data_IF_328988214661
#
_entry.id   IF_328988214661
#
_cell.length_a   1.000
_cell.length_b   1.000
_cell.length_c   1.000
_cell.angle_alpha   90.00
_cell.angle_beta   90.00
_cell.angle_gamma   90.00
#
_symmetry.space_group_name_H-M   'P 1'
#
loop_
_entity.id
_entity.type
_entity.pdbx_description
1 polymer ?
#
# COMPACT_ATOMS: atom_id res chain seq x y z
N UNK A 1 49.48 54.24 51.76
CA UNK A 1 48.37 55.53 51.25
C UNK A 1 48.99 55.78 50.38
N UNK A 2 48.31 55.51 48.82
CA UNK A 2 48.47 56.19 47.61
C UNK A 2 48.80 55.09 46.76
N UNK A 3 47.76 55.27 45.84
CA UNK A 3 48.26 54.93 44.12
C UNK A 3 48.07 53.74 43.59
N UNK A 4 47.08 53.11 43.57
CA UNK A 4 47.15 51.76 42.74
C UNK A 4 46.79 52.72 40.76
N UNK A 5 47.93 52.90 39.96
CA UNK A 5 48.02 53.49 38.69
C UNK A 5 46.92 51.78 37.74
N UNK A 6 45.45 52.27 37.38
CA UNK A 6 45.00 51.73 36.69
C UNK A 6 45.88 51.28 35.48
N UNK A 7 46.81 50.27 34.63
CA UNK A 7 47.03 50.05 33.23
C UNK A 7 46.10 49.74 32.71
N UNK A 8 45.37 50.68 31.85
CA UNK A 8 44.24 50.89 30.77
C UNK A 8 44.98 49.72 29.87
N UNK A 9 44.69 48.05 29.92
CA UNK A 9 45.03 47.58 28.59
C UNK A 9 43.90 47.35 27.72
N UNK A 10 44.17 48.57 26.80
CA UNK A 10 43.55 48.75 25.45
C UNK A 10 43.88 47.12 24.86
N UNK A 11 43.64 45.71 25.15
CA UNK A 11 43.27 45.02 24.21
C UNK A 11 42.26 45.42 22.97
N UNK A 12 42.71 45.62 22.05
CA UNK A 12 41.88 45.98 20.90
C UNK A 12 41.92 44.56 20.76
N UNK A 13 41.09 43.93 21.11
CA UNK A 13 40.57 42.39 20.61
C UNK A 13 39.95 42.20 19.16
N UNK A 14 40.75 41.57 18.56
CA UNK A 14 40.67 41.45 16.81
C UNK A 14 40.01 40.45 17.32
N UNK A 15 38.58 40.53 17.34
CA UNK A 15 37.26 39.73 17.31
C UNK A 15 37.41 39.10 15.56
N UNK A 16 38.00 37.77 15.11
CA UNK A 16 38.14 37.46 14.58
C UNK A 16 36.56 36.69 14.22
N UNK A 17 35.68 37.26 13.73
CA UNK A 17 34.57 36.51 13.67
C UNK A 17 34.68 35.44 12.40
N UNK A 18 35.11 34.17 12.70
CA UNK A 18 35.04 33.01 11.98
C UNK A 18 33.52 33.04 11.44
N UNK A 19 33.41 33.90 9.71
CA UNK A 19 32.49 33.46 9.14
C UNK A 19 32.33 32.39 8.86
N UNK A 20 31.79 30.91 9.75
CA UNK A 20 31.60 29.73 9.37
C UNK A 20 30.82 29.85 8.25
N UNK A 21 31.06 29.62 6.87
CA UNK A 21 30.24 29.30 5.73
C UNK A 21 29.41 28.88 5.62
N UNK A 22 28.16 29.01 6.31
CA UNK A 22 26.94 28.28 6.49
C UNK A 22 26.59 28.01 5.09
N UNK A 23 26.65 26.61 4.80
CA UNK A 23 26.37 25.84 3.73
C UNK A 23 24.87 25.63 3.39
N UNK A 24 24.16 27.42 3.22
CA UNK A 24 22.89 27.05 2.31
C UNK A 24 22.61 26.13 1.34
N UNK A 25 22.11 25.30 2.37
CA UNK A 25 21.51 23.64 1.31
C UNK A 25 21.16 24.44 0.19
N UNK A 26 21.38 24.37 -1.17
CA UNK A 26 20.83 24.57 -2.20
C UNK A 26 19.24 24.00 -2.62
N UNK A 27 18.95 23.16 -1.58
CA UNK A 27 17.65 22.30 -1.52
C UNK A 27 16.45 23.47 -0.73
N UNK A 28 16.99 23.92 0.25
CA UNK A 28 15.97 24.92 1.40
C UNK A 28 15.43 25.86 0.93
N UNK A 29 16.82 26.92 -0.09
CA UNK A 29 16.83 27.92 -0.50
C UNK A 29 15.39 28.07 -1.63
N UNK A 30 15.43 26.93 -2.75
CA UNK A 30 15.15 26.52 -3.74
C UNK A 30 13.60 26.36 -3.33
N UNK A 31 13.09 25.28 -1.72
CA UNK A 31 11.90 25.15 -0.84
C UNK A 31 11.30 26.64 -1.21
N UNK A 32 12.16 27.48 -0.57
CA UNK A 32 11.56 28.89 0.47
C UNK A 32 11.38 29.59 -1.16
N UNK A 33 12.24 29.75 -2.14
CA UNK A 33 11.77 30.44 -3.72
C UNK A 33 10.16 30.23 -3.84
N UNK A 34 10.27 28.72 -3.86
CA UNK A 34 8.62 27.83 -4.14
C UNK A 34 7.51 28.67 -2.84
N UNK A 35 7.47 28.54 -2.18
CA UNK A 35 6.76 29.29 -0.68
C UNK A 35 6.28 30.23 -1.06
N UNK A 36 7.48 31.51 -1.50
CA UNK A 36 6.90 32.84 -1.90
C UNK A 36 6.24 32.78 -3.43
N UNK A 37 6.39 31.72 -4.85
CA UNK A 37 5.30 32.10 -5.40
C UNK A 37 3.73 31.68 -4.75
N UNK A 38 3.74 31.02 -3.45
CA UNK A 38 2.35 30.82 -3.26
C UNK A 38 1.41 32.18 -2.75
N UNK A 39 2.23 33.23 -2.66
CA UNK A 39 1.76 34.59 -2.13
C UNK A 39 1.62 35.82 -3.25
N UNK A 40 1.58 34.54 -4.80
CA UNK A 40 0.74 35.81 -5.81
C UNK A 40 -0.43 35.55 -6.00
N UNK A 41 -1.33 36.32 -5.71
CA UNK A 41 -3.22 36.16 -5.84
C UNK A 41 -3.16 36.36 -7.44
N UNK A 42 -2.61 36.90 -8.61
CA UNK A 42 -2.15 36.77 -9.61
C UNK A 42 -2.37 35.07 -10.67
N UNK A 43 -2.95 34.85 -10.66
CA UNK A 43 -3.01 33.10 -11.94
C UNK A 43 -1.66 32.86 -12.41
N UNK A 44 -1.58 33.95 -13.65
CA UNK A 44 -0.63 34.11 -14.46
C UNK A 44 0.61 34.62 -14.27
N UNK A 45 0.72 35.49 -12.73
CA UNK A 45 1.83 35.93 -11.89
C UNK A 45 2.94 34.51 -11.32
N UNK A 46 1.43 33.94 -10.69
CA UNK A 46 1.72 32.72 -9.97
C UNK A 46 2.07 31.85 -10.88
N UNK A 47 1.50 31.37 -11.87
CA UNK A 47 2.05 30.24 -13.02
C UNK A 47 3.49 30.16 -13.61
N UNK A 48 3.78 31.65 -13.84
CA UNK A 48 5.14 31.62 -14.08
C UNK A 48 6.10 31.99 -13.32
N UNK A 49 5.86 32.32 -12.38
CA UNK A 49 6.45 32.10 -10.88
C UNK A 49 7.34 30.87 -10.84
N UNK A 50 6.07 29.43 -10.68
CA UNK A 50 6.32 27.96 -11.05
C UNK A 50 7.14 27.34 -11.36
N UNK A 51 7.11 28.45 -13.42
CA UNK A 51 7.72 27.96 -14.27
C UNK A 51 8.91 28.08 -14.30
N UNK A 52 9.42 29.12 -13.49
CA UNK A 52 10.60 29.93 -13.29
C UNK A 52 11.21 28.85 -12.12
N UNK A 53 10.74 28.73 -11.04
CA UNK A 53 11.43 27.71 -10.54
C UNK A 53 11.64 26.58 -10.00
N UNK A 54 10.96 25.86 -10.86
CA UNK A 54 10.59 24.55 -11.52
C UNK A 54 12.20 23.98 -11.99
N UNK A 55 13.23 24.28 -12.64
CA UNK A 55 14.26 23.84 -12.98
C UNK A 55 15.54 23.73 -12.25
N UNK A 56 15.16 24.98 -11.36
CA UNK A 56 16.57 25.14 -10.09
C UNK A 56 15.88 23.81 -9.22
N UNK A 57 14.65 23.56 -8.48
CA UNK A 57 14.01 22.25 -8.04
C UNK A 57 14.60 21.01 -8.55
N UNK A 58 14.44 20.99 -9.89
CA UNK A 58 15.33 19.37 -10.36
C UNK A 58 16.61 19.31 -10.21
N UNK A 59 17.00 20.66 -10.02
CA UNK A 59 18.44 20.27 -10.19
C UNK A 59 18.75 19.93 -8.84
N UNK A 60 18.41 20.61 -7.96
CA UNK A 60 18.96 20.88 -6.32
C UNK A 60 17.72 18.93 -5.71
N UNK A 61 17.42 18.53 -6.72
CA UNK A 61 16.46 17.19 -6.17
C UNK A 61 17.43 15.97 -6.63
N UNK A 62 18.23 16.26 -7.52
CA UNK A 62 19.08 15.25 -8.47
C UNK A 62 19.89 14.41 -7.61
N UNK A 63 20.18 15.24 -6.69
CA UNK A 63 21.36 14.46 -5.26
C UNK A 63 20.69 14.57 -4.06
N UNK A 64 20.47 12.87 -3.51
CA UNK A 64 19.81 13.11 -2.54
C UNK A 64 20.91 13.79 -1.18
N UNK A 65 20.06 14.42 -0.20
CA UNK A 65 20.67 14.82 0.77
C UNK A 65 21.56 14.02 1.59
N UNK A 66 22.60 14.39 2.03
CA UNK A 66 23.93 13.88 2.80
C UNK A 66 23.09 12.75 4.26
N UNK A 67 22.34 13.10 4.53
CA UNK A 67 21.81 12.47 5.11
C UNK A 67 20.54 11.24 4.91
N UNK A 68 20.91 10.84 3.86
CA UNK A 68 20.08 10.22 2.89
C UNK A 68 20.97 8.98 2.22
N UNK A 69 22.59 9.48 2.34
CA UNK A 69 23.60 8.99 1.59
C UNK A 69 23.92 8.01 2.78
N UNK A 70 23.19 6.80 3.49
CA UNK A 70 23.36 6.11 3.79
C UNK A 70 22.73 4.75 3.23
N UNK A 71 23.30 3.55 3.17
CA UNK A 71 22.30 2.47 2.92
C UNK A 71 20.91 2.74 4.84
N UNK A 72 20.05 2.75 4.07
CA UNK A 72 18.77 2.66 5.51
C UNK A 72 19.01 1.75 6.29
N UNK A 73 18.95 2.13 7.47
CA UNK A 73 18.88 1.04 8.54
C UNK A 73 17.77 0.22 8.49
N UNK A 74 17.59 -0.72 9.59
CA UNK A 74 16.36 -1.63 9.25
C UNK A 74 15.15 -1.21 10.52
N UNK A 75 15.44 0.21 11.04
CA UNK A 75 14.31 0.86 11.89
C UNK A 75 13.84 1.68 10.38
N UNK A 76 14.73 2.60 9.90
CA UNK A 76 14.03 3.44 9.01
C UNK A 76 13.01 2.47 8.09
N UNK A 77 14.22 1.43 7.52
CA UNK A 77 13.06 0.45 6.34
C UNK A 77 11.46 0.43 6.96
N UNK A 78 11.84 -0.20 8.49
CA UNK A 78 10.36 -0.78 8.80
C UNK A 78 9.73 0.44 9.26
N UNK A 79 9.92 2.26 9.38
CA UNK A 79 8.99 3.18 9.02
C UNK A 79 8.66 3.36 8.04
N UNK A 80 9.00 3.20 7.29
CA UNK A 80 8.93 3.59 5.46
C UNK A 80 7.92 2.72 4.81
N UNK A 81 7.68 1.40 5.04
CA UNK A 81 6.99 0.34 4.70
C UNK A 81 6.07 -0.29 5.52
N UNK A 82 6.33 -0.21 6.88
CA UNK A 82 5.62 -0.81 7.94
C UNK A 82 6.08 -2.15 8.21
N UNK A 83 7.29 -2.86 7.23
CA UNK A 83 7.68 -4.13 7.02
C UNK A 83 9.27 -4.23 6.99
N UNK A 84 9.88 -4.79 7.16
CA UNK A 84 11.36 -5.15 6.37
C UNK A 84 11.51 -5.21 5.38
N UNK A 85 12.17 -4.80 4.35
CA UNK A 85 12.73 -5.13 3.24
C UNK A 85 13.47 -6.00 2.72
N UNK A 86 14.52 -6.00 3.66
CA UNK A 86 16.13 -6.53 3.38
C UNK A 86 15.39 -8.25 3.73
N UNK A 87 14.45 -8.61 4.42
CA UNK A 87 13.79 -10.15 4.96
C UNK A 87 13.04 -10.49 3.57
N UNK A 88 12.38 -9.59 2.78
CA UNK A 88 11.82 -10.01 1.33
C UNK A 88 12.86 -9.99 0.19
N UNK A 89 13.97 -9.98 0.23
CA UNK A 89 15.32 -9.74 -0.97
C UNK A 89 16.04 -11.30 -0.44
N UNK A 90 16.13 -11.32 0.95
CA UNK A 90 17.02 -12.24 1.44
C UNK A 90 16.12 -13.72 1.73
N UNK A 91 15.82 -14.21 0.77
CA UNK A 91 15.31 -15.85 0.82
C UNK A 91 14.05 -16.49 1.00
N UNK A 92 13.07 -16.09 0.34
CA UNK A 92 12.06 -16.95 -0.02
C UNK A 92 10.83 -15.86 -1.07
N UNK A 93 11.07 -16.23 -2.28
CA UNK A 93 10.45 -15.35 -3.36
C UNK A 93 10.21 -14.28 -3.46
N UNK A 94 10.47 -13.39 -4.69
CA UNK A 94 10.21 -12.48 -5.18
C UNK A 94 8.66 -12.54 -5.82
N UNK A 95 7.74 -11.33 -5.18
CA UNK A 95 6.16 -11.60 -6.31
C UNK A 95 6.56 -11.24 -7.28
N UNK A 96 6.18 -12.01 -8.13
CA UNK A 96 5.60 -12.43 -9.67
C UNK A 96 6.01 -10.66 -10.09
N UNK A 97 6.84 -10.73 -10.81
CA UNK A 97 7.41 -9.16 -11.70
C UNK A 97 5.97 -9.47 -12.66
N UNK A 98 5.27 -8.27 -12.71
CA UNK A 98 4.31 -8.38 -13.87
C UNK A 98 5.03 -8.17 -15.41
N UNK A 99 4.88 -9.29 -15.76
CA UNK A 99 5.73 -9.37 -16.97
C UNK A 99 5.33 -8.80 -18.54
N UNK A 100 3.99 -8.33 -18.35
CA UNK A 100 3.06 -7.93 -19.87
C UNK A 100 2.48 -6.56 -19.85
N UNK A 101 2.89 -6.12 -20.92
CA UNK A 101 3.00 -4.52 -20.94
C UNK A 101 0.71 -3.92 -19.99
N UNK A 102 -0.18 -5.15 -20.49
CA UNK A 102 -1.15 -4.63 -19.95
C UNK A 102 -2.17 -5.16 -18.75
N UNK A 103 -1.20 -5.28 -17.81
CA UNK A 103 -1.55 -5.71 -16.42
C UNK A 103 -0.96 -4.69 -15.50
N UNK A 104 0.00 -3.48 -16.15
CA UNK A 104 0.44 -2.26 -15.24
C UNK A 104 -0.74 -1.18 -15.05
N UNK A 105 -1.05 -0.91 -13.84
CA UNK A 105 -2.12 -0.48 -13.25
C UNK A 105 -3.79 -0.95 -13.89
N UNK A 106 -3.66 -2.00 -13.55
CA UNK A 106 -5.01 -2.70 -13.63
C UNK A 106 -4.94 -3.26 -12.20
N UNK A 107 -4.38 -3.00 -11.20
CA UNK A 107 -4.74 -3.52 -9.88
C UNK A 107 -5.88 -3.03 -8.96
N UNK A 108 -6.65 -1.89 -9.51
CA UNK A 108 -7.84 -1.07 -9.05
C UNK A 108 -8.85 -0.90 -10.29
N UNK A 109 -8.72 -1.28 -11.21
CA UNK A 109 -10.01 -1.36 -12.12
C UNK A 109 -11.07 -2.40 -12.10
N UNK A 110 -11.84 -2.29 -11.83
CA UNK A 110 -13.17 -3.77 -11.55
C UNK A 110 -12.71 -3.98 -13.48
N UNK A 111 -12.87 -5.07 -13.83
CA UNK A 111 -13.13 -5.80 -15.28
C UNK A 111 -14.86 -5.84 -15.40
N UNK A 112 -14.79 -4.90 -16.51
CA UNK A 112 -16.40 -4.83 -16.82
C UNK A 112 -16.67 -6.07 -17.87
N UNK A 113 -17.48 -6.86 -17.19
CA UNK A 113 -18.33 -8.05 -17.83
C UNK A 113 -19.33 -7.26 -19.67
N UNK A 114 -18.83 -7.75 -20.71
CA UNK A 114 -19.43 -7.43 -22.11
C UNK A 114 -20.24 -8.78 -21.83
N UNK A 115 -21.56 -8.69 -22.63
CA UNK A 115 -22.81 -9.32 -22.36
C UNK A 115 -22.93 -10.10 -24.14
N UNK A 116 -23.53 -11.87 -23.50
CA UNK A 116 -25.00 -12.14 -24.42
C UNK A 116 -25.62 -12.95 -23.83
N UNK A 117 -27.18 -13.40 -23.84
CA UNK A 117 -27.94 -12.99 -25.00
C UNK A 117 -29.27 -13.31 -24.57
N UNK A 118 -30.72 -12.19 -24.76
CA UNK A 118 -31.93 -12.73 -24.56
C UNK A 118 -32.68 -13.56 -23.72
N UNK A 119 -34.29 -13.40 -23.77
CA UNK A 119 -34.71 -12.11 -24.06
C UNK A 119 -36.37 -12.37 -22.64
N UNK A 120 -36.22 -10.94 -22.58
CA UNK A 120 -37.81 -10.47 -21.75
C UNK A 120 -38.45 -10.68 -20.85
N UNK A 121 -38.52 -9.44 -20.15
CA UNK A 121 -39.59 -8.56 -19.42
C UNK A 121 -39.19 -8.50 -17.57
N UNK A 122 -38.94 -7.52 -17.55
CA UNK A 122 -39.20 -6.35 -16.24
C UNK A 122 -38.22 -6.59 -15.35
N UNK A 123 -37.06 -5.20 -15.29
CA UNK A 123 -36.09 -4.96 -14.17
C UNK A 123 -36.79 -5.25 -12.44
N UNK A 124 -36.28 -6.20 -12.32
CA UNK A 124 -36.31 -6.32 -10.77
C UNK A 124 -34.65 -6.50 -10.02
N UNK A 125 -34.18 -5.97 -9.05
CA UNK A 125 -32.29 -6.76 -8.78
C UNK A 125 -32.90 -8.04 -8.44
N UNK A 126 -32.40 -9.17 -9.36
CA UNK A 126 -31.96 -10.27 -8.59
C UNK A 126 -31.04 -10.02 -7.60
N UNK A 127 -31.63 -10.39 -6.25
CA UNK A 127 -31.12 -10.43 -5.17
C UNK A 127 -29.83 -11.69 -5.25
N UNK A 128 -28.82 -12.05 -5.52
CA UNK A 128 -27.75 -13.50 -5.67
C UNK A 128 -28.16 -13.75 -4.15
N UNK A 129 -29.13 -15.14 -3.36
CA UNK A 129 -28.92 -15.28 -2.27
C UNK A 129 -28.21 -16.73 -2.40
N UNK A 130 -28.02 -17.47 -3.21
CA UNK A 130 -27.17 -18.58 -4.03
C UNK A 130 -26.44 -18.66 -4.81
N UNK A 131 -25.04 -19.25 -4.51
CA UNK A 131 -23.98 -19.59 -5.69
C UNK A 131 -23.74 -21.43 -5.67
N UNK A 132 -23.87 -21.56 -6.81
CA UNK A 132 -23.11 -23.32 -6.91
C UNK A 132 -21.42 -22.94 -7.33
N UNK A 133 -20.81 -23.80 -7.28
CA UNK A 133 -19.75 -23.73 -7.68
C UNK A 133 -18.44 -25.14 -7.63
N UNK A 134 -17.99 -25.49 -8.37
CA UNK A 134 -17.08 -26.30 -8.47
C UNK A 134 -15.75 -26.15 -7.62
N UNK A 135 -15.31 -27.60 -7.10
CA UNK A 135 -14.06 -27.18 -5.87
C UNK A 135 -12.83 -27.60 -6.70
N UNK A 136 -11.92 -26.40 -6.67
CA UNK A 136 -10.86 -26.70 -7.65
C UNK A 136 -9.91 -27.24 -6.53
N UNK A 137 -9.73 -26.94 -4.82
CA UNK A 137 -8.97 -27.37 -4.17
C UNK A 137 -9.29 -27.11 -2.66
N UNK A 138 -9.06 -27.93 -1.83
CA UNK A 138 -9.67 -27.71 -0.45
C UNK A 138 -8.55 -28.53 0.42
N UNK A 139 -8.57 -27.94 1.62
CA UNK A 139 -7.20 -27.65 2.77
C UNK A 139 -7.87 -28.33 4.04
N UNK A 140 -7.36 -28.44 5.59
CA UNK A 140 -7.86 -28.69 6.40
C UNK A 140 -7.04 -28.60 7.57
N UNK A 141 -7.43 -27.57 8.22
CA UNK A 141 -6.35 -27.40 9.67
C UNK A 141 -6.37 -28.36 10.61
N UNK A 142 -5.20 -28.15 11.51
CA UNK A 142 -5.22 -29.19 12.14
C UNK A 142 -6.29 -29.51 13.25
N UNK A 143 -7.46 -28.61 13.55
CA UNK A 143 -8.46 -28.09 14.72
C UNK A 143 -9.70 -28.99 13.11
N UNK A 144 -9.36 -29.12 11.91
CA UNK A 144 -10.70 -30.00 11.20
C UNK A 144 -11.16 -29.20 10.25
N UNK A 145 -11.03 -27.38 10.46
CA UNK A 145 -11.95 -26.72 9.53
C UNK A 145 -10.99 -26.87 8.51
N UNK A 146 -12.13 -26.99 7.37
CA UNK A 146 -11.83 -26.87 6.07
C UNK A 146 -11.50 -25.44 5.68
N UNK A 147 -10.56 -25.22 4.42
CA UNK A 147 -10.54 -23.41 3.64
C UNK A 147 -10.99 -24.45 1.70
N UNK A 148 -11.94 -23.97 1.03
CA UNK A 148 -12.00 -24.24 -0.13
C UNK A 148 -11.92 -22.90 -1.23
N UNK A 149 -11.11 -24.06 -2.31
CA UNK A 149 -10.68 -23.02 -3.61
C UNK A 149 -11.85 -23.29 -4.40
N UNK A 150 -12.41 -22.28 -5.16
CA UNK A 150 -13.48 -22.41 -6.08
C UNK A 150 -13.22 -22.21 -7.88
N UNK A 151 -13.80 -22.77 -8.66
CA UNK A 151 -13.54 -22.69 -9.95
C UNK A 151 -13.79 -21.05 -10.47
N UNK A 152 -14.25 -20.56 -9.92
CA UNK A 152 -14.74 -19.09 -10.02
C UNK A 152 -13.92 -17.91 -9.09
N UNK A 153 -12.40 -18.97 -8.64
CA UNK A 153 -11.67 -17.92 -7.77
C UNK A 153 -11.86 -18.02 -6.46
N UNK A 154 -13.09 -18.22 -5.71
CA UNK A 154 -13.60 -17.69 -4.16
C UNK A 154 -12.87 -18.55 -3.81
N UNK A 155 -12.12 -17.96 -2.26
CA UNK A 155 -11.84 -19.05 -1.29
C UNK A 155 -12.62 -19.18 0.26
N UNK A 156 -13.12 -19.87 0.70
CA UNK A 156 -14.07 -19.86 1.89
C UNK A 156 -13.33 -20.51 2.61
N UNK A 157 -13.83 -20.28 3.93
CA UNK A 157 -13.45 -20.73 5.46
C UNK A 157 -14.33 -21.40 6.36
N UNK A 158 -14.25 -22.56 6.65
CA UNK A 158 -15.33 -22.58 7.48
C UNK A 158 -15.10 -21.66 8.82
N UNK A 159 -16.39 -21.78 9.79
CA UNK A 159 -16.03 -20.54 11.03
C UNK A 159 -16.92 -21.30 11.68
N UNK A 160 -17.58 -22.19 11.51
CA UNK A 160 -18.44 -23.60 12.62
C UNK A 160 -17.99 -24.83 13.05
N UNK A 161 -18.73 -25.53 14.02
CA UNK A 161 -18.09 -26.64 13.92
C UNK A 161 -18.75 -27.66 13.30
N UNK A 162 -17.96 -28.37 12.61
CA UNK A 162 -18.21 -30.06 11.50
C UNK A 162 -17.00 -30.49 11.05
N UNK A 163 -16.82 -32.12 10.41
CA UNK A 163 -16.17 -32.24 10.07
C UNK A 163 -17.26 -32.99 8.32
N UNK A 164 -16.27 -31.50 7.16
CA UNK A 164 -16.43 -31.95 5.89
C UNK A 164 -15.54 -32.92 5.58
N UNK A 165 -16.62 -33.54 4.59
CA UNK A 165 -16.16 -35.05 4.19
C UNK A 165 -15.98 -34.64 2.10
N UNK A 166 -14.41 -33.99 1.80
CA UNK A 166 -14.88 -33.91 0.45
C UNK A 166 -14.56 -35.48 -0.42
N UNK A 167 -14.36 -35.65 -1.41
CA UNK A 167 -14.43 -36.97 -2.17
C UNK A 167 -13.20 -36.50 -2.57
N UNK A 168 -12.04 -37.17 -2.35
CA UNK A 168 -10.91 -37.44 -2.23
C UNK A 168 -10.45 -38.14 -4.23
N UNK A 169 -9.62 -37.23 -5.10
CA UNK A 169 -9.85 -37.20 -6.07
C UNK A 169 -11.16 -37.48 -7.24
N UNK A 170 -12.46 -37.14 -6.71
CA UNK A 170 -13.36 -36.55 -7.92
C UNK A 170 -13.79 -35.46 -7.61
N UNK A 171 -14.86 -35.18 -8.04
CA UNK A 171 -15.26 -33.65 -8.62
C UNK A 171 -15.81 -33.54 -7.38
N UNK A 172 -15.43 -32.52 -6.82
CA UNK A 172 -16.36 -31.83 -5.43
C UNK A 172 -17.11 -30.54 -5.59
N UNK A 173 -18.22 -30.30 -5.95
CA UNK A 173 -19.72 -29.27 -6.03
C UNK A 173 -19.78 -28.58 -4.49
N UNK A 174 -19.98 -27.24 -4.87
CA UNK A 174 -20.48 -26.36 -3.41
C UNK A 174 -21.46 -25.71 -3.75
N UNK A 175 -22.66 -25.86 -2.97
CA UNK A 175 -23.61 -24.71 -3.08
C UNK A 175 -23.47 -23.48 -1.83
N UNK A 176 -23.23 -22.66 -1.71
CA UNK A 176 -23.46 -21.60 -0.74
C UNK A 176 -24.59 -20.25 -0.94
N UNK A 177 -24.86 -20.23 0.34
CA UNK A 177 -26.12 -19.56 0.83
C UNK A 177 -26.03 -18.48 1.26
N UNK A 178 -27.05 -17.37 1.26
CA UNK A 178 -26.20 -15.87 2.02
C UNK A 178 -27.07 -16.62 3.17
N UNK A 179 -26.41 -16.48 4.86
CA UNK A 179 -27.05 -16.58 5.88
C UNK A 179 -27.22 -15.47 6.69
N UNK A 180 -27.50 -15.49 8.01
CA UNK A 180 -27.65 -14.33 8.51
C UNK A 180 -26.71 -13.85 9.22
N UNK A 181 -26.50 -12.57 9.76
CA UNK A 181 -25.26 -11.60 10.02
C UNK A 181 -23.83 -11.86 9.29
N UNK A 182 -23.90 -11.40 7.92
CA UNK A 182 -22.67 -11.92 6.95
C UNK A 182 -22.31 -12.94 7.07
N UNK A 183 -22.71 -14.14 7.69
CA UNK A 183 -21.91 -15.67 7.33
C UNK A 183 -23.08 -16.10 6.26
N UNK A 184 -21.70 -17.49 5.45
CA UNK A 184 -22.69 -17.81 4.49
C UNK A 184 -22.91 -19.41 4.98
N UNK A 185 -23.90 -20.08 4.09
CA UNK A 185 -24.20 -21.83 4.56
C UNK A 185 -23.68 -22.39 3.25
N UNK A 186 -22.94 -23.26 3.28
CA UNK A 186 -21.90 -24.25 2.61
C UNK A 186 -22.34 -25.33 2.83
N UNK A 187 -22.70 -26.45 1.71
CA UNK A 187 -23.07 -27.56 1.16
C UNK A 187 -22.03 -28.26 0.79
N UNK A 188 -21.73 -29.71 0.43
CA UNK A 188 -20.85 -29.79 -0.19
C UNK A 188 -21.62 -31.20 -1.06
N UNK A 189 -21.19 -31.13 -2.14
CA UNK A 189 -21.94 -32.41 -3.13
C UNK A 189 -23.35 -33.13 -2.50
N UNK A 190 -24.28 -31.96 -2.45
CA UNK A 190 -25.48 -31.80 -1.95
C UNK A 190 -25.74 -32.75 -0.94
N UNK A 191 -24.73 -32.80 0.19
CA UNK A 191 -25.10 -33.35 1.22
C UNK A 191 -26.00 -32.45 2.37
N UNK A 192 -26.86 -32.69 2.79
CA UNK A 192 -27.85 -32.18 3.66
C UNK A 192 -26.84 -31.84 4.87
N UNK A 193 -25.50 -31.50 5.03
CA UNK A 193 -24.77 -31.09 6.24
C UNK A 193 -24.49 -29.78 5.54
N UNK A 194 -25.13 -28.75 6.69
CA UNK A 194 -24.70 -27.32 6.53
C UNK A 194 -23.29 -26.93 7.12
N UNK A 195 -22.53 -26.26 6.74
CA UNK A 195 -20.89 -25.72 7.23
C UNK A 195 -21.80 -24.34 7.31
N UNK A 196 -20.65 -23.60 8.63
CA UNK A 196 -21.08 -21.83 8.35
C UNK A 196 -19.58 -21.42 7.49
N UNK A 197 -19.80 -20.64 6.65
CA UNK A 197 -18.08 -20.30 6.13
C UNK A 197 -18.46 -19.12 5.97
N UNK A 198 -17.20 -18.42 5.52
CA UNK A 198 -16.60 -16.75 5.64
C UNK A 198 -15.97 -16.62 4.73
N UNK A 199 -16.08 -15.59 3.81
CA UNK A 199 -15.16 -15.79 2.05
C UNK A 199 -13.59 -14.53 2.75
N UNK A 200 -13.11 -15.09 2.04
CA UNK A 200 -11.67 -14.96 2.53
C UNK A 200 -10.91 -14.34 1.12
N UNK A 201 -11.16 -14.74 0.19
CA UNK A 201 -10.78 -14.19 -1.07
C UNK A 201 -11.79 -14.24 -2.12
#
# INVERSE_FOLDING_TARGET
MMKMRVIAVTTAGFLTIVAGQALADPREDVLEAMGKCTALTDDKARLACYDAVAPRLRDALNKPPETLAHPPTEEEQKSWFGFNIGNWFNGNAPPEAQTKPGEFGGENLPAKPAPSESAAASPQPVEINSITATVTEYSFNPFGKFIVFLDNGQVWKEIDTGTAHFTKGGPNTVRIERGMLGSYNLYVNDSNKLFKVTRVK
#
